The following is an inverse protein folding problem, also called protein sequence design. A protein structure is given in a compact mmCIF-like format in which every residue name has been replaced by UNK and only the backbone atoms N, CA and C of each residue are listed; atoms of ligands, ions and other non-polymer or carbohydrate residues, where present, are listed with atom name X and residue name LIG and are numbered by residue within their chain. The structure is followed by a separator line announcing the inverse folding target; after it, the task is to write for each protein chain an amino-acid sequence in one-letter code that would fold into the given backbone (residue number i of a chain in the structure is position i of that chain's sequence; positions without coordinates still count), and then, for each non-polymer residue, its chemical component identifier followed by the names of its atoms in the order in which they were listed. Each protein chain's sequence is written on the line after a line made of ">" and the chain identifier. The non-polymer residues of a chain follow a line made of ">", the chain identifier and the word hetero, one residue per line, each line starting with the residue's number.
data_IF_182753379080
#
_entry.id   IF_182753379080
#
_cell.length_a   1.000
_cell.length_b   1.000
_cell.length_c   1.000
_cell.angle_alpha   90.00
_cell.angle_beta   90.00
_cell.angle_gamma   90.00
#
_symmetry.space_group_name_H-M   'P 1'
#
loop_
_entity.id
_entity.type
_entity.pdbx_description
1 polymer ?
#
# COMPACT_ATOMS: atom_id res chain seq x y z
N UNK A 1 38.05 19.68 -13.03
CA UNK A 1 37.21 20.67 -13.14
C UNK A 1 37.15 20.49 -14.83
N UNK A 2 37.57 19.19 -15.50
CA UNK A 2 37.86 19.20 -16.69
C UNK A 2 36.28 18.72 -17.39
N UNK A 3 35.35 18.23 -16.86
CA UNK A 3 34.11 17.80 -17.04
C UNK A 3 32.52 18.80 -17.37
N UNK A 4 33.12 20.05 -16.67
CA UNK A 4 31.76 20.97 -16.46
C UNK A 4 31.34 21.36 -17.77
N UNK A 5 31.76 21.71 -18.50
CA UNK A 5 31.29 21.82 -20.00
C UNK A 5 31.10 20.68 -21.24
N UNK A 6 31.60 19.26 -20.75
CA UNK A 6 31.69 18.19 -21.42
C UNK A 6 30.15 18.13 -22.72
N UNK A 7 30.13 17.66 -23.50
CA UNK A 7 28.83 17.89 -24.67
C UNK A 7 28.08 16.85 -24.35
N UNK A 8 27.59 16.36 -22.74
CA UNK A 8 27.03 14.95 -22.85
C UNK A 8 25.64 15.10 -21.46
N UNK A 9 24.89 14.16 -22.14
CA UNK A 9 23.58 14.45 -21.58
C UNK A 9 22.96 13.20 -20.62
N UNK A 10 21.92 13.26 -19.80
CA UNK A 10 21.79 11.74 -19.37
C UNK A 10 20.08 12.33 -19.40
N UNK A 11 18.94 11.69 -20.01
CA UNK A 11 17.79 11.75 -20.26
C UNK A 11 16.89 10.82 -19.37
N UNK A 12 15.59 11.44 -18.89
CA UNK A 12 14.60 10.76 -18.35
C UNK A 12 14.62 9.34 -19.04
N UNK A 13 13.55 8.99 -18.40
CA UNK A 13 12.88 7.26 -18.77
C UNK A 13 12.32 7.88 -20.40
N UNK A 14 11.13 8.64 -20.01
CA UNK A 14 10.16 8.96 -21.11
C UNK A 14 10.45 9.52 -22.23
N UNK A 15 11.22 10.63 -21.73
CA UNK A 15 12.05 11.15 -22.93
C UNK A 15 12.97 10.55 -23.87
N UNK A 16 13.30 9.61 -23.43
CA UNK A 16 14.91 8.78 -23.95
C UNK A 16 14.03 7.91 -24.54
N UNK A 17 12.43 7.43 -24.28
CA UNK A 17 11.47 6.49 -25.27
C UNK A 17 11.12 7.49 -26.30
N UNK A 18 10.38 8.34 -26.22
CA UNK A 18 9.78 9.22 -26.95
C UNK A 18 10.62 10.15 -28.16
N UNK A 19 11.84 10.04 -28.22
CA UNK A 19 13.12 10.92 -28.85
C UNK A 19 13.60 9.24 -29.35
N UNK A 20 13.66 8.27 -29.24
CA UNK A 20 13.59 6.83 -29.46
C UNK A 20 13.17 5.57 -29.38
N UNK A 21 12.33 5.92 -29.80
CA UNK A 21 10.88 4.72 -29.40
C UNK A 21 11.43 3.34 -29.56
N UNK A 22 12.48 2.78 -30.89
CA UNK A 22 12.45 1.93 -31.42
C UNK A 22 13.87 1.51 -30.65
N UNK A 23 14.74 2.21 -30.61
CA UNK A 23 16.21 1.84 -30.25
C UNK A 23 16.58 2.52 -29.16
N UNK A 24 17.72 1.63 -28.67
CA UNK A 24 18.58 2.26 -27.20
C UNK A 24 19.01 4.27 -27.59
N UNK A 25 19.06 5.02 -26.82
CA UNK A 25 18.80 6.52 -26.43
C UNK A 25 20.46 6.53 -26.27
N UNK A 26 21.75 5.97 -26.00
CA UNK A 26 23.02 5.47 -25.42
C UNK A 26 23.42 5.61 -26.41
N UNK A 27 24.61 6.69 -26.40
CA UNK A 27 25.29 6.66 -27.69
C UNK A 27 24.63 7.88 -28.50
N UNK A 28 23.79 7.83 -28.53
CA UNK A 28 22.92 8.84 -30.14
C UNK A 28 23.43 9.69 -29.36
N UNK A 29 23.05 11.00 -30.56
CA UNK A 29 23.07 12.52 -30.59
C UNK A 29 21.97 12.72 -30.72
N UNK A 30 22.06 13.85 -29.57
CA UNK A 30 20.70 15.27 -29.68
C UNK A 30 20.75 16.21 -29.47
N UNK A 31 19.77 17.79 -30.62
CA UNK A 31 20.40 18.85 -30.03
C UNK A 31 19.39 19.43 -28.93
N UNK A 32 20.12 20.21 -28.09
CA UNK A 32 19.34 20.98 -27.24
C UNK A 32 19.83 22.32 -27.14
N UNK A 33 18.64 23.39 -27.29
CA UNK A 33 19.31 24.58 -27.57
C UNK A 33 20.29 24.91 -28.32
N UNK A 34 20.37 24.45 -29.82
CA UNK A 34 21.82 24.22 -30.57
C UNK A 34 22.74 23.89 -30.77
N UNK A 35 22.77 23.10 -29.72
CA UNK A 35 24.30 22.56 -29.18
C UNK A 35 23.93 20.68 -29.33
N UNK A 36 24.53 20.28 -30.06
CA UNK A 36 24.49 18.69 -30.24
C UNK A 36 25.58 17.57 -28.67
N UNK A 37 24.14 17.26 -28.00
CA UNK A 37 25.11 16.79 -27.20
C UNK A 37 25.04 15.10 -27.10
N UNK A 38 25.86 14.35 -26.73
CA UNK A 38 26.01 12.85 -26.61
C UNK A 38 25.60 12.16 -25.47
N UNK A 39 24.51 11.70 -25.95
CA UNK A 39 23.55 10.76 -24.58
C UNK A 39 24.67 9.99 -24.03
N UNK A 40 25.09 9.79 -23.09
CA UNK A 40 25.60 8.71 -22.10
C UNK A 40 24.85 7.68 -20.78
N UNK A 41 23.54 8.46 -20.44
CA UNK A 41 23.17 7.63 -19.94
C UNK A 41 21.34 8.08 -19.96
N UNK A 42 20.19 6.69 -19.64
CA UNK A 42 18.88 7.23 -19.37
C UNK A 42 18.38 6.91 -17.53
N UNK A 43 17.78 7.67 -17.22
CA UNK A 43 17.01 7.11 -15.97
C UNK A 43 16.39 6.09 -15.90
N UNK A 44 16.36 5.32 -14.75
CA UNK A 44 15.21 4.42 -14.54
C UNK A 44 14.17 4.91 -14.14
N UNK A 45 13.05 4.54 -14.46
CA UNK A 45 11.64 5.08 -14.54
C UNK A 45 11.16 5.17 -13.13
N UNK A 46 11.53 6.42 -12.62
CA UNK A 46 10.58 6.77 -11.42
C UNK A 46 9.44 7.13 -10.93
N UNK A 47 8.19 7.22 -12.25
CA UNK A 47 7.36 7.70 -12.24
C UNK A 47 6.93 8.90 -12.31
N UNK A 48 5.38 9.30 -12.09
CA UNK A 48 4.44 10.56 -12.18
C UNK A 48 5.32 11.23 -10.72
N UNK A 49 5.26 13.05 -11.06
CA UNK A 49 5.25 13.62 -10.13
C UNK A 49 3.89 14.23 -9.59
N UNK A 50 3.89 14.22 -8.20
CA UNK A 50 2.35 14.99 -7.47
C UNK A 50 2.37 16.10 -7.95
N UNK A 51 2.05 16.41 -8.90
CA UNK A 51 1.68 17.99 -9.72
C UNK A 51 2.68 18.91 -10.08
N UNK A 52 3.55 17.99 -10.47
CA UNK A 52 4.62 19.16 -12.22
C UNK A 52 5.40 17.68 -12.88
N UNK A 53 6.11 18.60 -13.51
CA UNK A 53 6.81 17.65 -14.24
C UNK A 53 7.82 15.92 -13.90
N UNK A 54 7.58 14.82 -14.36
CA UNK A 54 8.01 14.06 -13.92
C UNK A 54 9.74 13.79 -13.99
N UNK A 55 10.51 13.79 -13.40
CA UNK A 55 12.29 13.55 -13.31
C UNK A 55 11.95 12.58 -14.71
N UNK A 56 11.26 11.53 -14.86
CA UNK A 56 11.40 10.72 -16.13
C UNK A 56 11.57 11.87 -17.41
N UNK A 57 11.07 13.09 -17.40
CA UNK A 57 10.72 13.90 -18.53
C UNK A 57 12.01 15.38 -18.32
N UNK A 58 12.98 15.48 -17.83
CA UNK A 58 13.73 16.13 -17.30
C UNK A 58 15.06 15.67 -18.36
N UNK A 59 15.69 16.44 -18.97
CA UNK A 59 17.46 16.58 -19.36
C UNK A 59 18.13 16.77 -18.59
N UNK A 60 19.26 15.93 -18.32
CA UNK A 60 20.59 16.57 -17.52
C UNK A 60 22.04 17.04 -17.99
N UNK A 61 22.16 17.89 -17.90
CA UNK A 61 23.56 18.58 -18.38
C UNK A 61 24.07 18.66 -17.25
N UNK A 62 25.82 19.04 -17.63
CA UNK A 62 26.55 19.40 -17.12
C UNK A 62 26.52 20.89 -16.69
N UNK A 63 26.52 21.37 -15.79
CA UNK A 63 26.15 22.96 -15.04
C UNK A 63 26.57 23.87 -15.63
N UNK A 64 27.83 23.76 -16.51
CA UNK A 64 28.61 24.65 -17.33
C UNK A 64 27.62 24.92 -18.47
N UNK A 65 27.00 23.92 -18.86
CA UNK A 65 26.13 23.64 -20.06
C UNK A 65 24.59 24.64 -19.69
N UNK A 66 24.19 24.45 -18.79
CA UNK A 66 23.63 25.32 -17.64
C UNK A 66 23.32 26.75 -17.91
N UNK A 67 24.46 27.00 -17.80
CA UNK A 67 24.84 28.68 -17.76
C UNK A 67 24.31 29.36 -18.96
N UNK A 68 25.75 28.40 -20.37
CA UNK A 68 25.53 28.84 -21.31
C UNK A 68 24.09 28.63 -22.11
N UNK A 69 23.18 28.00 -22.07
CA UNK A 69 22.24 27.65 -22.33
C UNK A 69 21.08 28.52 -21.59
N UNK A 70 21.19 29.29 -20.25
CA UNK A 70 20.10 30.32 -19.46
C UNK A 70 20.99 31.78 -19.75
N UNK A 71 22.35 31.65 -20.26
CA UNK A 71 23.39 33.01 -20.12
C UNK A 71 23.11 33.74 -18.83
N UNK A 72 22.98 32.79 -17.14
CA UNK A 72 22.99 33.61 -16.14
C UNK A 72 23.48 32.98 -15.46
N UNK A 73 24.40 32.85 -14.05
CA UNK A 73 24.91 32.26 -13.51
C UNK A 73 24.38 31.70 -12.07
N UNK A 74 22.70 31.71 -12.44
CA UNK A 74 21.85 31.48 -11.50
C UNK A 74 22.05 30.38 -10.80
N UNK A 75 22.11 29.82 -9.62
CA UNK A 75 21.93 28.25 -9.27
C UNK A 75 20.70 28.60 -8.11
N UNK A 76 18.97 28.01 -9.03
CA UNK A 76 17.97 27.93 -8.33
C UNK A 76 18.20 26.99 -7.34
N UNK A 77 18.74 25.91 -7.16
CA UNK A 77 18.72 24.80 -6.12
C UNK A 77 20.13 23.98 -5.86
N UNK A 78 20.50 23.59 -4.13
CA UNK A 78 21.19 22.53 -4.00
C UNK A 78 20.66 21.25 -3.39
N UNK A 79 21.20 20.47 -4.02
CA UNK A 79 20.26 19.24 -3.27
C UNK A 79 21.67 18.80 -2.93
N UNK A 80 21.49 18.21 -1.40
CA UNK A 80 22.38 17.83 -0.66
C UNK A 80 21.58 16.15 0.04
N UNK A 81 22.58 15.23 0.02
CA UNK A 81 22.12 13.92 0.11
C UNK A 81 23.16 14.04 1.49
N UNK A 82 22.28 13.80 2.77
CA UNK A 82 23.14 13.19 3.91
C UNK A 82 23.49 12.05 4.67
N UNK A 83 24.54 12.08 5.01
CA UNK A 83 24.94 10.47 5.40
C UNK A 83 23.92 10.04 6.43
N UNK A 84 24.12 8.86 6.41
CA UNK A 84 23.00 7.94 7.39
C UNK A 84 23.51 8.07 8.88
N UNK A 85 24.50 8.71 9.08
CA UNK A 85 25.07 8.71 10.72
C UNK A 85 24.50 10.53 11.15
N UNK A 86 24.37 11.36 10.28
CA UNK A 86 24.17 12.99 10.85
C UNK A 86 22.60 13.09 10.67
N UNK A 87 22.37 13.86 11.83
CA UNK A 87 20.84 14.23 11.54
C UNK A 87 20.59 15.15 10.97
N UNK A 88 19.28 15.12 10.37
CA UNK A 88 19.60 16.25 8.91
C UNK A 88 19.06 17.77 9.59
N UNK A 89 18.57 17.98 11.17
CA UNK A 89 18.34 18.95 11.68
C UNK A 89 19.49 19.66 12.13
N UNK A 90 20.36 18.81 12.13
CA UNK A 90 22.04 19.35 12.21
C UNK A 90 22.97 19.80 11.33
N UNK A 91 22.56 18.98 10.13
CA UNK A 91 22.82 19.55 8.96
C UNK A 91 22.10 20.17 8.42
N UNK A 92 21.03 20.67 8.63
CA UNK A 92 20.39 21.94 8.28
C UNK A 92 20.40 23.11 8.97
N UNK A 93 20.85 22.85 10.19
CA UNK A 93 21.37 24.11 10.88
C UNK A 93 22.64 24.46 10.56
N UNK A 94 24.08 23.62 10.21
CA UNK A 94 24.92 24.17 9.80
C UNK A 94 24.82 24.44 8.65
N UNK A 95 24.47 24.22 7.39
CA UNK A 95 24.13 24.68 6.20
C UNK A 95 23.29 26.15 6.01
N UNK A 96 22.39 26.61 7.15
CA UNK A 96 21.85 27.61 7.18
C UNK A 96 23.24 28.91 8.04
N UNK A 97 23.72 28.14 8.73
CA UNK A 97 24.81 29.00 10.15
C UNK A 97 25.92 29.24 8.47
N UNK A 98 26.12 28.48 7.45
CA UNK A 98 26.78 28.70 6.00
C UNK A 98 27.21 29.79 5.28
N UNK A 99 25.35 29.68 4.47
CA UNK A 99 24.98 30.59 3.99
C UNK A 99 24.80 32.05 4.27
N UNK A 100 23.96 31.91 5.58
CA UNK A 100 23.80 32.94 6.81
C UNK A 100 25.42 34.46 6.15
N UNK A 101 26.20 33.28 6.12
CA UNK A 101 27.92 34.21 6.28
C UNK A 101 27.69 35.12 4.72
N UNK A 102 27.14 34.92 4.08
CA UNK A 102 27.08 35.28 2.49
C UNK A 102 26.09 35.62 2.10
N UNK A 103 24.73 35.33 2.68
CA UNK A 103 23.40 35.46 2.30
C UNK A 103 22.53 36.01 3.21
N UNK A 104 21.82 37.08 2.94
CA UNK A 104 21.00 37.38 3.65
C UNK A 104 19.91 36.60 4.35
N UNK A 105 18.83 36.06 5.59
CA UNK A 105 18.13 34.98 5.70
C UNK A 105 16.96 35.00 4.79
N UNK A 106 16.49 36.04 3.92
CA UNK A 106 15.31 36.01 3.23
C UNK A 106 15.71 35.76 1.63
N UNK A 107 16.90 35.32 1.56
CA UNK A 107 17.67 35.06 0.13
C UNK A 107 18.17 33.86 -0.33
N UNK A 108 17.62 32.51 0.81
CA UNK A 108 17.55 31.25 0.92
C UNK A 108 16.48 30.28 1.36
N UNK A 109 16.24 29.32 1.06
CA UNK A 109 15.33 28.29 2.37
C UNK A 109 16.14 27.18 2.00
N UNK A 110 15.76 26.71 3.54
CA UNK A 110 16.49 24.87 3.47
C UNK A 110 15.51 24.32 3.68
N UNK A 111 15.11 23.58 2.64
CA UNK A 111 14.04 22.51 2.61
C UNK A 111 14.70 20.83 3.18
N UNK A 112 13.58 20.33 4.06
CA UNK A 112 13.49 18.92 4.31
C UNK A 112 12.92 18.09 3.67
N UNK A 113 13.28 17.52 2.49
CA UNK A 113 12.40 16.20 1.80
C UNK A 113 11.98 15.18 3.28
N UNK A 114 12.55 15.33 3.87
CA UNK A 114 12.21 13.66 5.00
C UNK A 114 10.94 14.06 5.62
N UNK A 115 10.58 15.77 6.19
CA UNK A 115 9.56 16.15 6.74
C UNK A 115 8.46 15.76 6.08
N UNK A 116 8.36 16.19 4.26
CA UNK A 116 7.36 15.90 3.79
C UNK A 116 7.15 14.48 3.72
N UNK A 117 7.83 13.60 3.49
CA UNK A 117 7.79 12.01 3.24
C UNK A 117 7.16 11.89 4.91
N UNK A 118 7.64 12.52 6.50
CA UNK A 118 7.11 11.87 7.46
C UNK A 118 5.74 12.32 7.48
N UNK A 119 5.14 13.80 7.24
CA UNK A 119 4.26 14.47 7.13
C UNK A 119 2.88 13.47 6.18
N UNK A 120 3.42 12.70 5.11
CA UNK A 120 2.77 12.01 4.36
C UNK A 120 2.52 10.47 4.69
N UNK A 121 3.31 10.12 5.04
CA UNK A 121 3.11 8.82 6.11
C UNK A 121 2.56 8.93 7.31
N UNK A 122 2.53 9.99 7.60
CA UNK A 122 1.60 10.35 9.22
C UNK A 122 0.35 10.85 8.76
N UNK A 123 0.13 11.15 7.59
CA UNK A 123 -1.72 11.23 7.08
C UNK A 123 -2.07 9.38 6.75
N UNK A 124 -1.14 9.05 5.85
CA UNK A 124 -1.52 7.89 4.98
C UNK A 124 -1.55 7.15 6.79
N UNK A 125 -0.72 6.77 7.52
CA UNK A 125 -0.76 5.99 8.73
C UNK A 125 -2.49 6.02 9.61
N UNK A 126 -2.64 7.94 9.64
CA UNK A 126 -3.61 7.72 10.41
C UNK A 126 -5.03 7.13 9.49
N UNK A 127 -5.29 7.67 8.06
CA UNK A 127 -6.35 7.01 7.42
C UNK A 127 -6.25 5.63 7.36
N UNK A 128 -4.84 4.89 7.37
CA UNK A 128 -4.71 3.52 7.64
C UNK A 128 -5.33 2.96 9.07
N UNK A 129 -5.07 3.17 10.03
CA UNK A 129 -5.62 3.20 11.37
C UNK A 129 -7.41 3.73 11.10
N UNK A 130 -7.84 4.62 10.69
CA UNK A 130 -9.08 4.92 10.84
C UNK A 130 -9.99 3.73 9.93
N UNK A 131 -9.49 3.44 8.97
CA UNK A 131 -9.87 2.78 8.27
C UNK A 131 -9.76 0.92 8.91
N UNK A 132 -8.84 0.90 9.26
CA UNK A 132 -8.85 -0.21 9.90
C UNK A 132 -9.81 -0.69 11.15
N UNK A 133 -9.53 0.86 11.62
CA UNK A 133 -10.78 0.74 12.69
C UNK A 133 -12.75 0.40 12.27
N UNK A 134 -12.42 0.73 11.37
CA UNK A 134 -14.11 0.94 10.88
C UNK A 134 -14.09 -0.59 10.63
N UNK A 135 -12.76 -1.57 9.83
CA UNK A 135 -13.03 -2.46 9.07
C UNK A 135 -13.26 -3.52 10.41
N UNK A 136 -12.68 -3.50 11.31
CA UNK A 136 -12.63 -4.32 12.71
C UNK A 136 -14.12 -4.24 13.58
N UNK A 137 -14.70 -3.11 13.36
CA UNK A 137 -16.49 -2.72 14.08
C UNK A 137 -17.10 -3.51 12.88
N UNK A 138 -16.82 -3.45 11.69
CA UNK A 138 -17.78 -3.69 10.47
C UNK A 138 -17.52 -5.93 10.80
N UNK A 139 -16.39 -6.24 11.01
CA UNK A 139 -16.02 -7.73 10.82
C UNK A 139 -16.82 -8.47 12.51
N UNK A 140 -16.90 -7.39 13.58
CA UNK A 140 -17.70 -7.74 14.86
C UNK A 140 -18.81 -7.76 14.58
N UNK A 141 -19.76 -7.11 13.82
CA UNK A 141 -20.66 -6.90 13.54
C UNK A 141 -21.10 -7.77 12.67
N UNK A 142 -21.10 -7.97 11.42
CA UNK A 142 -20.69 -9.87 10.60
C UNK A 142 -20.83 -10.63 11.26
N UNK A 143 -19.61 -10.93 12.34
CA UNK A 143 -19.54 -11.83 13.04
C UNK A 143 -20.89 -12.38 14.28
N UNK A 144 -21.18 -11.51 15.23
CA UNK A 144 -22.32 -11.22 15.54
C UNK A 144 -23.55 -11.99 14.79
N UNK A 145 -23.33 -11.33 13.16
CA UNK A 145 -24.71 -12.00 12.26
C UNK A 145 -24.10 -13.64 12.20
N UNK A 146 -23.36 -14.45 12.11
CA UNK A 146 -22.84 -15.41 11.83
C UNK A 146 -23.43 -15.94 12.95
N UNK A 147 -23.19 -15.70 14.21
CA UNK A 147 -23.17 -16.14 15.65
C UNK A 147 -24.90 -16.53 15.41
N UNK A 148 -25.48 -14.89 15.18
CA UNK A 148 -27.08 -15.25 15.12
C UNK A 148 -27.68 -15.93 14.79
N UNK A 149 -27.33 -16.24 13.13
CA UNK A 149 -28.00 -17.26 12.35
C UNK A 149 -27.44 -18.59 12.58
N UNK A 150 -26.23 -19.22 12.79
CA UNK A 150 -26.27 -20.52 13.39
C UNK A 150 -27.15 -20.83 15.19
N UNK A 151 -27.21 -19.76 15.49
CA UNK A 151 -27.94 -20.02 16.95
C UNK A 151 -29.75 -20.54 16.15
N UNK A 152 -29.94 -19.49 15.61
CA UNK A 152 -31.39 -20.50 14.55
C UNK A 152 -31.24 -21.33 14.41
N UNK A 153 -30.00 -21.57 13.10
CA UNK A 153 -30.06 -23.27 12.66
C UNK A 153 -29.69 -24.06 13.60
N UNK A 154 -29.30 -23.94 14.88
CA UNK A 154 -29.56 -25.07 15.95
C UNK A 154 -30.50 -25.15 16.65
N UNK A 155 -31.56 -24.09 16.82
CA UNK A 155 -32.86 -24.33 17.14
C UNK A 155 -33.62 -24.99 16.59
N UNK A 156 -33.52 -24.57 15.27
CA UNK A 156 -34.52 -25.22 13.98
C UNK A 156 -33.80 -26.79 13.74
N UNK A 157 -32.57 -26.89 13.91
CA UNK A 157 -32.35 -28.72 13.82
C UNK A 157 -32.34 -29.71 15.51
N UNK A 158 -33.10 -28.89 16.61
CA UNK A 158 -33.09 -28.92 17.95
C UNK A 158 -33.01 -30.96 17.34
N UNK A 159 -33.87 -31.20 17.09
CA UNK A 159 -34.89 -32.59 17.01
C UNK A 159 -33.79 -33.62 16.56
N UNK A 160 -32.99 -33.11 15.02
CA UNK A 160 -32.28 -33.87 14.55
C UNK A 160 -31.18 -34.04 15.15
N UNK A 161 -30.48 -32.82 16.12
CA UNK A 161 -29.21 -32.86 16.88
C UNK A 161 -29.27 -34.45 17.67
N UNK A 162 -30.51 -34.27 18.20
CA UNK A 162 -31.43 -35.42 19.53
C UNK A 162 -31.38 -36.47 18.97
N UNK A 163 -31.72 -36.37 18.34
CA UNK A 163 -31.76 -37.86 17.01
C UNK A 163 -30.14 -38.48 16.72
N UNK A 164 -29.47 -37.68 16.62
CA UNK A 164 -28.20 -38.17 16.33
C UNK A 164 -27.35 -38.31 17.41
N UNK A 165 -27.17 -37.59 18.76
CA UNK A 165 -27.01 -38.04 19.99
C UNK A 165 -27.77 -39.50 20.80
N UNK A 166 -28.81 -39.31 20.39
CA UNK A 166 -29.41 -40.88 21.37
C UNK A 166 -29.11 -42.05 20.42
N UNK A 167 -28.65 -41.95 19.11
CA UNK A 167 -27.88 -43.07 18.21
C UNK A 167 -26.33 -43.10 18.60
N UNK A 168 -25.91 -42.49 19.71
CA UNK A 168 -24.55 -42.24 20.21
C UNK A 168 -23.45 -41.45 19.73
N UNK A 169 -24.03 -40.41 18.84
CA UNK A 169 -23.28 -39.20 18.60
C UNK A 169 -22.69 -38.60 19.60
N UNK A 170 -21.01 -38.48 20.05
CA UNK A 170 -20.23 -38.02 20.77
C UNK A 170 -20.42 -36.18 20.61
N UNK A 171 -20.28 -35.36 21.74
CA UNK A 171 -20.64 -34.00 21.95
C UNK A 171 -19.63 -33.27 21.19
N UNK A 172 -18.54 -33.56 20.72
CA UNK A 172 -17.77 -33.44 20.02
C UNK A 172 -17.69 -33.44 18.66
N UNK A 173 -18.36 -34.49 18.23
CA UNK A 173 -18.38 -34.64 16.62
C UNK A 173 -19.73 -33.40 16.54
N UNK A 174 -20.46 -32.94 16.84
CA UNK A 174 -21.55 -32.40 17.01
C UNK A 174 -20.62 -30.63 17.09
N UNK A 175 -20.00 -30.74 18.16
CA UNK A 175 -19.12 -29.00 18.24
C UNK A 175 -18.36 -28.87 17.03
N UNK A 176 -17.54 -30.05 16.60
CA UNK A 176 -17.12 -29.55 14.96
C UNK A 176 -17.90 -29.43 14.05
N UNK A 177 -19.01 -30.18 13.65
CA UNK A 177 -19.64 -30.25 12.50
C UNK A 177 -20.21 -28.83 12.54
N UNK A 178 -20.58 -28.21 13.47
CA UNK A 178 -21.45 -26.82 13.56
C UNK A 178 -20.11 -25.75 13.39
N UNK A 179 -19.17 -26.27 14.19
CA UNK A 179 -18.11 -25.46 13.75
C UNK A 179 -17.02 -25.47 12.22
N UNK A 180 -17.07 -26.44 11.33
CA UNK A 180 -16.95 -26.21 10.48
C UNK A 180 -17.86 -26.02 9.30
N UNK A 181 -19.47 -25.82 9.60
CA UNK A 181 -20.46 -25.05 9.08
C UNK A 181 -20.22 -23.66 9.08
N UNK A 182 -19.78 -22.94 10.75
CA UNK A 182 -19.40 -21.50 10.68
C UNK A 182 -17.99 -21.46 9.94
N UNK A 183 -17.04 -21.93 10.08
CA UNK A 183 -16.18 -21.76 9.25
C UNK A 183 -16.03 -21.71 7.57
N UNK A 184 -16.71 -22.76 7.09
CA UNK A 184 -17.25 -22.58 5.39
C UNK A 184 -18.23 -21.13 5.59
N UNK A 185 -18.82 -20.75 6.24
CA UNK A 185 -20.24 -19.71 5.93
C UNK A 185 -18.82 -18.39 5.83
N UNK A 186 -18.19 -18.56 6.84
CA UNK A 186 -17.15 -17.08 7.18
C UNK A 186 -16.06 -17.10 5.71
N UNK A 187 -15.81 -18.57 5.17
CA UNK A 187 -14.82 -18.63 4.28
C UNK A 187 -15.52 -18.00 2.92
N UNK A 188 -16.67 -18.16 2.39
CA UNK A 188 -17.20 -18.24 1.66
C UNK A 188 -17.31 -16.25 1.39
N UNK A 189 -17.60 -16.30 2.77
CA UNK A 189 -18.16 -14.59 2.54
C UNK A 189 -16.92 -13.76 2.69
N UNK A 190 -15.26 -14.42 2.66
CA UNK A 190 -14.31 -14.14 2.87
C UNK A 190 -13.71 -13.88 1.47
N UNK A 191 -13.91 -15.31 0.88
CA UNK A 191 -13.51 -15.16 -0.60
C UNK A 191 -14.14 -14.50 -1.28
N UNK A 192 -15.60 -14.27 -1.75
CA UNK A 192 -16.76 -13.27 -2.06
C UNK A 192 -16.18 -11.55 -1.91
N UNK A 193 -15.89 -11.27 -0.49
CA UNK A 193 -15.31 -10.42 -0.17
C UNK A 193 -13.92 -9.61 -0.77
N UNK A 194 -12.53 -10.83 -1.12
CA UNK A 194 -11.40 -10.65 -1.77
C UNK A 194 -12.02 -10.55 -3.07
N UNK A 195 -12.91 -10.96 -3.93
CA UNK A 195 -13.22 -10.89 -5.16
C UNK A 195 -13.77 -9.46 -5.33
N UNK A 196 -14.84 -9.23 -4.42
CA UNK A 196 -14.96 -7.65 -4.56
C UNK A 196 -14.03 -6.48 -4.51
N UNK A 197 -13.52 -7.06 -3.38
CA UNK A 197 -12.15 -6.09 -2.81
C UNK A 197 -10.91 -6.34 -4.40
N UNK A 198 -10.72 -7.06 -4.99
CA UNK A 198 -9.57 -7.12 -5.91
C UNK A 198 -10.58 -6.21 -7.12
N UNK A 199 -11.75 -6.75 -7.27
CA UNK A 199 -12.46 -5.97 -8.67
C UNK A 199 -12.86 -4.51 -8.47
N UNK A 200 -12.79 -4.10 -7.30
CA UNK A 200 -12.70 -2.57 -6.76
C UNK A 200 -11.52 -2.23 -7.02
N UNK A 201 -10.29 -2.92 -6.87
CA UNK A 201 -8.62 -2.33 -7.06
C UNK A 201 -9.20 -2.23 -8.38
N UNK A 202 -9.19 -3.01 -9.05
CA UNK A 202 -8.64 -2.97 -10.42
C UNK A 202 -9.55 -1.63 -11.41
N UNK A 203 -11.12 -1.84 -10.89
CA UNK A 203 -11.86 -0.16 -11.02
C UNK A 203 -10.90 1.10 -10.84
N UNK A 204 -10.07 1.36 -9.68
CA UNK A 204 -9.20 2.24 -9.34
C UNK A 204 -8.01 2.62 -9.98
N UNK A 205 -7.57 1.38 -9.89
CA UNK A 205 -6.33 1.33 -10.63
C UNK A 205 -5.87 1.98 -11.55
N UNK A 206 -6.89 2.42 -12.77
CA UNK A 206 -6.23 3.60 -13.65
C UNK A 206 -6.29 5.27 -13.07
N UNK A 207 -6.59 5.07 -11.72
CA UNK A 207 -6.63 6.60 -11.33
C UNK A 207 -5.14 6.95 -9.82
N UNK A 208 -5.50 5.57 -9.29
CA UNK A 208 -4.71 5.24 -8.08
C UNK A 208 -3.55 3.76 -8.53
N UNK A 209 -2.31 4.30 -8.29
CA UNK A 209 -1.23 2.88 -7.77
C UNK A 209 -1.76 1.61 -6.94
N UNK A 210 -3.10 1.40 -6.99
CA UNK A 210 -3.42 0.25 -6.45
C UNK A 210 -2.93 -1.23 -6.37
N UNK A 211 -2.25 -2.09 -5.87
CA UNK A 211 -1.54 -3.23 -5.60
C UNK A 211 -2.22 -4.51 -4.90
N UNK A 212 -2.93 -5.44 -5.14
CA UNK A 212 -2.53 -6.44 -4.70
C UNK A 212 -1.74 -7.58 -4.60
N UNK A 213 -1.66 -7.57 -3.13
CA UNK A 213 -0.43 -8.24 -2.94
C UNK A 213 -0.52 -9.71 -2.37
N UNK A 214 -0.05 -10.94 -2.73
CA UNK A 214 -0.65 -12.59 -2.36
C UNK A 214 -0.69 -12.38 -0.51
N UNK A 215 0.64 -11.32 0.11
CA UNK A 215 0.13 -11.15 1.79
C UNK A 215 -1.40 -11.05 1.68
N UNK A 216 -2.14 -9.57 1.50
CA UNK A 216 -3.10 -8.88 1.77
C UNK A 216 -3.99 -9.84 1.86
N UNK A 217 -4.29 -10.81 0.61
CA UNK A 217 -5.19 -11.52 0.38
C UNK A 217 -5.14 -12.86 1.60
N UNK A 218 -4.13 -13.62 1.79
CA UNK A 218 -3.42 -14.45 3.10
C UNK A 218 -4.22 -13.59 4.05
N UNK A 219 -3.67 -12.44 4.59
CA UNK A 219 -4.62 -12.00 6.01
C UNK A 219 -5.95 -11.90 5.49
N UNK A 220 -6.62 -11.12 4.56
CA UNK A 220 -8.37 -11.21 4.69
C UNK A 220 -8.68 -12.44 4.71
N UNK A 221 -8.26 -13.58 4.19
CA UNK A 221 -8.43 -14.83 4.36
C UNK A 221 -8.39 -15.53 5.89
N UNK A 222 -7.35 -15.34 6.23
CA UNK A 222 -7.15 -15.70 7.68
C UNK A 222 -7.90 -15.15 8.63
N UNK A 223 -8.42 -13.67 8.97
CA UNK A 223 -9.12 -13.18 8.99
C UNK A 223 -10.73 -13.48 8.89
N UNK A 224 -11.08 -13.69 8.38
CA UNK A 224 -12.08 -13.84 7.74
C UNK A 224 -12.71 -15.33 8.24
N UNK A 225 -11.39 -16.64 8.39
CA UNK A 225 -11.47 -17.99 9.06
C UNK A 225 -11.67 -17.68 10.31
N UNK A 226 -10.44 -16.54 11.31
CA UNK A 226 -10.74 -16.23 12.07
C UNK A 226 -11.73 -16.23 13.08
N UNK A 227 -12.56 -15.17 11.97
CA UNK A 227 -14.16 -14.72 12.46
C UNK A 227 -15.02 -15.93 12.65
N UNK A 228 -15.49 -17.02 11.57
CA UNK A 228 -15.64 -17.98 11.50
C UNK A 228 -15.27 -19.47 12.81
N UNK A 229 -14.36 -18.88 13.44
CA UNK A 229 -13.88 -19.82 14.79
C UNK A 229 -14.83 -19.09 15.99
N UNK A 230 -13.96 -17.45 15.96
CA UNK A 230 -14.53 -17.28 17.25
C UNK A 230 -15.80 -17.15 17.30
N UNK A 231 -16.79 -16.87 16.16
CA UNK A 231 -18.33 -16.29 16.74
C UNK A 231 -19.05 -17.72 16.24
N UNK A 232 -18.29 -19.12 15.99
CA UNK A 232 -18.97 -20.44 15.62
C UNK A 232 -18.85 -20.80 16.89
N UNK A 233 -17.70 -20.66 17.70
CA UNK A 233 -17.78 -21.86 18.78
C UNK A 233 -18.62 -21.48 19.75
N UNK A 234 -19.65 -20.27 19.82
CA UNK A 234 -20.60 -20.21 21.06
C UNK A 234 -21.68 -21.02 20.66
N UNK A 235 -22.23 -21.19 19.32
CA UNK A 235 -23.36 -21.90 19.01
C UNK A 235 -23.19 -22.94 18.83
N UNK A 236 -21.75 -23.40 18.18
CA UNK A 236 -21.67 -24.69 18.47
C UNK A 236 -21.33 -25.59 19.71
N UNK A 237 -21.00 -25.31 20.43
CA UNK A 237 -21.08 -25.76 21.89
C UNK A 237 -23.04 -25.82 22.53
N UNK A 238 -23.43 -24.64 22.29
CA UNK A 238 -24.48 -24.74 22.63
C UNK A 238 -25.35 -26.30 21.85
N UNK A 239 -25.23 -26.49 20.49
CA UNK A 239 -25.59 -27.73 20.36
C UNK A 239 -25.23 -29.07 20.65
N UNK A 240 -23.61 -29.12 20.75
CA UNK A 240 -22.78 -30.00 21.70
C UNK A 240 -23.49 -30.55 23.04
N UNK A 241 -23.79 -29.26 23.92
CA UNK A 241 -24.67 -29.86 25.25
C UNK A 241 -26.12 -29.66 25.26
N UNK A 242 -27.18 -29.84 24.06
CA UNK A 242 -28.27 -30.24 24.18
C UNK A 242 -28.76 -31.79 24.71
N UNK A 243 -29.51 -31.77 25.38
CA UNK A 243 -29.74 -33.51 26.03
C UNK A 243 -30.69 -33.85 24.93
N UNK A 244 -30.24 -35.59 24.77
CA UNK A 244 -31.51 -36.13 23.57
C UNK A 244 -32.68 -36.33 23.66
N UNK A 245 -33.32 -36.20 25.16
CA UNK A 245 -34.48 -35.94 26.02
C UNK A 245 -35.07 -35.12 25.84
N UNK A 246 -34.79 -33.71 25.76
CA UNK A 246 -35.04 -32.22 26.30
C UNK A 246 -35.35 -32.27 24.29
N UNK A 247 -34.30 -32.49 23.86
CA UNK A 247 -34.30 -32.30 21.84
C UNK A 247 -35.40 -33.26 21.58
N UNK A 248 -36.08 -34.32 21.72
CA UNK A 248 -37.08 -35.14 20.83
C UNK A 248 -38.21 -35.28 21.98
N UNK A 249 -38.39 -33.82 22.80
CA UNK A 249 -39.62 -33.33 23.16
C UNK A 249 -40.02 -32.07 22.96
N UNK A 250 -39.10 -31.30 22.44
CA UNK A 250 -39.59 -29.96 21.63
C UNK A 250 -40.50 -30.57 20.08
N UNK A 251 -41.43 -29.83 19.92
CA UNK A 251 -41.94 -29.77 18.73
C UNK A 251 -41.83 -28.91 17.94
#
# INVERSE_FOLDING_TARGET
>A
EDDKNSNVVVLGYNLAIDLFPKTSALGKKIIAKGKTLKVIGVLDKKGGSFGGPALDDYLFVPIGLVFEFTGTENINAFNIKADKQQSIETIKSEIKKILLKKYNSEAFSVFDSSQLLSSINSIIGTLTITLTGIAAISLIVGGIGIMNIMLVTVTERTREIGLRKAIGAYPRAILIQFLIEAIILSSIGGAVGIILGALGTWGIAQFFPAQITIGSISIAFGVSFAVGVIFGVAPAKKASMLSPIEALRYE
#
